data_IF_540679198158
#
_entry.id   IF_540679198158
#
_cell.length_a   1.000
_cell.length_b   1.000
_cell.length_c   1.000
_cell.angle_alpha   90.00
_cell.angle_beta   90.00
_cell.angle_gamma   90.00
#
_symmetry.space_group_name_H-M   'P 1'
#
loop_
_entity.id
_entity.type
_entity.pdbx_description
1 polymer ?
#
# COMPACT_ATOMS: atom_id res chain seq x y z
N UNK A 1 -0.76 0.33 -21.66
CA UNK A 1 -1.53 -0.05 -20.42
C UNK A 1 -3.11 -0.58 -20.74
N UNK A 2 -3.34 -1.91 -20.51
CA UNK A 2 -4.74 -1.94 -20.64
C UNK A 2 -5.97 -1.36 -19.77
N UNK A 3 -6.90 -1.54 -20.00
CA UNK A 3 -8.14 -1.31 -18.97
C UNK A 3 -7.92 -1.42 -17.64
N UNK A 4 -7.72 -2.94 -17.00
CA UNK A 4 -7.58 -3.14 -16.27
C UNK A 4 -6.66 -2.81 -15.20
N UNK A 5 -5.27 -3.16 -15.96
CA UNK A 5 -4.07 -2.56 -15.29
C UNK A 5 -4.09 -0.93 -14.87
N UNK A 6 -4.87 -0.25 -15.79
CA UNK A 6 -5.70 1.36 -15.07
C UNK A 6 -6.37 1.23 -13.69
N UNK A 7 -7.21 0.44 -13.86
CA UNK A 7 -8.04 0.26 -12.96
C UNK A 7 -7.49 -0.21 -11.51
N UNK A 8 -6.77 -1.18 -11.71
CA UNK A 8 -6.07 -1.73 -10.78
C UNK A 8 -5.30 -0.76 -10.24
N UNK A 9 -4.18 0.25 -10.78
CA UNK A 9 -3.42 1.25 -10.63
C UNK A 9 -4.31 2.46 -9.33
N UNK A 10 -5.42 2.74 -10.19
CA UNK A 10 -6.16 3.69 -9.56
C UNK A 10 -6.64 3.20 -8.60
N UNK A 11 -7.30 1.62 -8.36
CA UNK A 11 -7.45 1.49 -6.76
C UNK A 11 -6.50 1.53 -5.57
N UNK A 12 -5.30 1.04 -6.10
CA UNK A 12 -3.69 0.97 -5.11
C UNK A 12 -3.74 1.90 -4.80
N UNK A 13 -3.64 3.51 -5.62
CA UNK A 13 -3.61 4.62 -5.50
C UNK A 13 -4.05 5.32 -4.40
N UNK A 14 -5.71 4.86 -4.64
CA UNK A 14 -6.81 5.33 -3.27
C UNK A 14 -6.39 4.53 -2.19
N UNK A 15 -5.67 3.20 -2.13
CA UNK A 15 -5.54 2.66 -0.76
C UNK A 15 -3.97 3.42 -0.39
N UNK A 16 -3.19 3.41 -1.07
CA UNK A 16 -1.95 3.84 -0.81
C UNK A 16 -1.94 5.45 -0.57
N UNK A 17 -3.16 6.24 -1.04
CA UNK A 17 -3.27 7.97 -0.30
C UNK A 17 -3.66 7.66 1.22
N UNK A 18 -5.09 6.94 1.11
CA UNK A 18 -5.53 6.26 2.56
C UNK A 18 -5.15 6.00 3.58
N UNK A 19 -3.49 5.01 3.10
CA UNK A 19 -2.50 5.09 4.48
C UNK A 19 -1.83 6.12 4.57
N UNK A 20 -1.43 6.65 3.59
CA UNK A 20 -0.87 8.43 3.83
C UNK A 20 -1.61 9.19 5.04
N UNK A 21 -2.94 9.30 4.62
CA UNK A 21 -3.85 10.09 5.29
C UNK A 21 -3.74 9.72 7.01
N UNK A 22 -3.56 8.39 6.89
CA UNK A 22 -3.51 7.40 8.57
C UNK A 22 -2.46 7.95 8.87
N UNK A 23 -1.13 7.65 8.03
CA UNK A 23 0.04 8.26 8.59
C UNK A 23 0.04 9.54 9.00
N UNK A 24 -0.29 10.47 8.54
CA UNK A 24 -0.61 12.23 9.03
C UNK A 24 -1.23 12.29 10.02
N UNK A 25 -2.45 11.89 10.24
CA UNK A 25 -3.03 11.32 11.61
C UNK A 25 -2.64 11.32 12.52
N UNK A 26 -1.65 9.96 12.24
CA UNK A 26 -0.81 9.75 13.40
C UNK A 26 0.14 11.12 14.18
N UNK A 27 1.04 11.18 12.77
CA UNK A 27 2.22 12.36 13.04
C UNK A 27 1.30 13.14 13.26
N UNK A 28 -0.08 13.81 13.36
CA UNK A 28 -0.69 15.17 13.96
C UNK A 28 -1.21 14.66 15.57
N UNK A 29 -1.08 13.63 15.95
CA UNK A 29 -1.35 12.79 17.62
C UNK A 29 -2.84 12.60 17.75
N UNK A 30 -2.93 11.86 16.24
CA UNK A 30 -4.33 11.13 16.64
C UNK A 30 -4.19 9.84 17.53
N UNK A 31 -4.75 9.66 18.58
CA UNK A 31 -4.84 8.21 19.71
C UNK A 31 -5.28 7.18 19.05
N UNK A 32 -4.03 6.51 17.71
CA UNK A 32 -4.46 5.44 17.39
C UNK A 32 -3.56 4.61 17.36
N UNK A 33 -3.07 4.93 18.58
CA UNK A 33 -1.56 3.81 19.16
C UNK A 33 -1.98 2.06 18.92
N UNK A 34 -3.32 2.07 19.38
CA UNK A 34 -3.85 0.17 19.10
C UNK A 34 -3.75 -0.22 18.06
N UNK A 35 -3.89 0.79 17.20
CA UNK A 35 -4.02 -0.27 15.55
C UNK A 35 -2.24 0.36 15.01
N UNK A 36 -1.13 0.69 15.39
CA UNK A 36 -0.60 1.11 15.12
C UNK A 36 0.97 0.91 15.38
N UNK A 37 2.28 0.61 14.80
CA UNK A 37 3.46 0.07 15.32
C UNK A 37 3.26 -1.48 16.72
N UNK A 38 2.79 -2.20 16.55
CA UNK A 38 2.46 -3.09 16.83
C UNK A 38 1.84 -3.02 18.07
N UNK A 39 0.39 -1.87 18.05
CA UNK A 39 -0.14 -1.80 19.26
C UNK A 39 0.30 -1.43 20.88
N UNK A 40 1.67 -1.47 20.90
CA UNK A 40 1.98 -1.05 22.44
C UNK A 40 1.60 -0.14 22.73
N UNK A 41 1.26 1.03 22.02
CA UNK A 41 0.85 2.29 22.78
C UNK A 41 -0.59 2.75 22.72
N UNK A 42 -1.10 3.02 23.93
CA UNK A 42 -2.75 2.65 23.93
C UNK A 42 -3.24 4.11 24.05
N UNK A 43 -2.36 5.34 23.19
CA UNK A 43 -2.72 6.20 22.58
C UNK A 43 -2.47 7.22 21.91
N UNK A 44 -1.96 8.00 21.53
CA UNK A 44 -0.74 9.17 21.13
C UNK A 44 0.34 8.35 21.15
N UNK A 45 1.10 8.10 19.58
CA UNK A 45 2.15 7.45 19.74
C UNK A 45 3.14 8.36 20.36
N UNK A 46 4.42 8.21 20.69
CA UNK A 46 5.44 8.78 21.27
C UNK A 46 6.16 9.42 20.03
N UNK A 47 7.11 10.47 19.94
CA UNK A 47 7.29 11.26 19.01
C UNK A 47 8.01 11.11 18.24
N UNK A 48 9.20 9.51 18.50
CA UNK A 48 9.84 8.64 17.38
C UNK A 48 8.87 8.50 16.51
N UNK A 49 7.72 7.82 16.76
CA UNK A 49 6.93 6.70 15.95
C UNK A 49 6.12 7.80 15.16
N UNK A 50 5.85 9.39 15.76
CA UNK A 50 5.12 10.50 15.25
C UNK A 50 5.90 10.95 14.09
N UNK A 51 7.47 11.32 14.28
CA UNK A 51 8.34 11.50 13.25
C UNK A 51 8.31 10.51 12.26
N UNK A 52 8.38 9.19 12.20
CA UNK A 52 8.53 8.35 11.64
C UNK A 52 6.93 7.97 10.90
N UNK A 53 5.77 8.34 11.37
CA UNK A 53 4.76 8.87 10.69
C UNK A 53 4.96 9.64 9.42
N UNK A 54 5.34 10.83 9.74
CA UNK A 54 5.93 12.00 9.47
C UNK A 54 6.29 11.85 8.01
N UNK A 55 7.34 10.75 8.28
CA UNK A 55 8.10 10.48 6.48
C UNK A 55 7.40 9.49 6.10
N UNK A 56 6.43 9.01 6.37
CA UNK A 56 6.39 7.92 5.28
C UNK A 56 5.08 9.17 4.72
N UNK A 57 4.37 9.47 5.55
CA UNK A 57 3.27 10.58 4.48
C UNK A 57 3.29 10.86 2.65
N UNK A 58 4.98 11.26 2.54
CA UNK A 58 5.15 11.46 1.40
C UNK A 58 5.96 10.67 0.88
N UNK A 59 6.26 9.38 1.14
CA UNK A 59 6.85 7.85 0.98
C UNK A 59 5.53 7.82 -0.05
N UNK A 60 4.66 7.11 0.64
CA UNK A 60 2.50 6.62 0.60
C UNK A 60 2.47 7.69 -0.80
N UNK A 61 2.15 9.41 -0.63
CA UNK A 61 1.92 10.04 -0.79
C UNK A 61 2.44 9.83 -2.59
N UNK A 62 3.64 10.04 -3.16
CA UNK A 62 4.73 9.82 -3.99
C UNK A 62 4.34 8.32 -4.63
N UNK A 63 4.16 6.87 -3.67
CA UNK A 63 4.00 5.59 -4.02
C UNK A 63 1.94 6.11 -4.95
N UNK A 64 1.43 6.68 -4.21
CA UNK A 64 -0.35 6.84 -4.95
C UNK A 64 -0.27 7.35 -6.15
N UNK A 65 0.73 8.48 -6.49
CA UNK A 65 1.10 9.37 -7.49
C UNK A 65 1.45 8.71 -8.94
N UNK A 66 2.22 7.33 -8.25
CA UNK A 66 2.96 6.47 -9.29
C UNK A 66 1.83 5.62 -9.44
N UNK A 67 1.03 4.92 -8.84
CA UNK A 67 0.13 4.20 -8.69
C UNK A 67 -1.48 4.35 -9.72
N UNK A 68 -1.09 5.88 -9.63
CA UNK A 68 -2.35 6.92 -10.74
C UNK A 68 -1.84 7.00 -11.70
N UNK A 69 -0.60 6.79 -12.05
CA UNK A 69 0.13 7.24 -13.23
C UNK A 69 0.90 7.91 -13.30
N UNK A 70 1.18 8.95 -12.70
CA UNK A 70 3.06 9.72 -12.42
C UNK A 70 4.36 8.75 -12.90
N UNK A 71 4.70 9.49 -13.43
CA UNK A 71 5.75 9.43 -14.04
C UNK A 71 5.94 8.04 -15.24
N UNK A 72 7.26 7.62 -16.12
CA UNK A 72 7.10 7.37 -17.43
C UNK A 72 6.95 5.64 -17.14
N UNK A 73 6.66 4.76 -18.03
CA UNK A 73 6.52 3.47 -17.91
C UNK A 73 7.28 2.22 -17.29
N UNK A 74 8.34 2.99 -17.39
CA UNK A 74 9.80 2.21 -16.68
C UNK A 74 9.82 2.00 -15.48
N UNK A 75 9.90 4.01 -14.77
CA UNK A 75 9.90 4.03 -13.83
C UNK A 75 8.09 3.32 -12.75
N UNK A 76 7.05 3.49 -13.56
CA UNK A 76 6.25 2.98 -13.22
C UNK A 76 6.11 1.79 -12.67
N UNK A 77 6.92 0.78 -13.51
CA UNK A 77 6.66 -0.75 -13.61
C UNK A 77 7.92 -0.89 -12.10
N UNK A 78 9.22 -0.55 -12.11
CA UNK A 78 9.76 -0.91 -11.07
C UNK A 78 9.59 -0.14 -9.45
N UNK A 79 8.74 1.21 -9.55
CA UNK A 79 7.77 1.56 -8.76
C UNK A 79 6.78 0.47 -7.61
N UNK A 80 5.79 0.15 -8.91
CA UNK A 80 4.51 -0.58 -8.14
C UNK A 80 5.04 -2.27 -7.95
N UNK A 81 6.37 -2.39 -8.75
CA UNK A 81 7.06 -3.97 -8.39
C UNK A 81 7.38 -4.11 -6.94
N UNK A 82 8.49 -2.51 -6.42
CA UNK A 82 8.95 -2.59 -5.35
C UNK A 82 7.85 -2.10 -4.48
N UNK A 83 6.91 -1.56 -4.48
CA UNK A 83 5.86 -1.43 -3.71
C UNK A 83 4.80 -2.77 -3.07
N UNK A 84 4.52 -3.15 -4.33
CA UNK A 84 4.38 -5.17 -4.14
C UNK A 84 5.11 -6.02 -2.91
N UNK A 85 6.58 -5.90 -3.41
CA UNK A 85 7.21 -6.32 -2.43
C UNK A 85 7.07 -5.81 -1.41
N UNK A 86 7.02 -4.54 -0.91
CA UNK A 86 6.72 -3.92 0.36
C UNK A 86 5.23 -3.92 0.98
N UNK A 87 4.00 -4.35 0.72
CA UNK A 87 3.36 -4.69 0.47
C UNK A 87 3.31 -6.15 1.28
N UNK A 88 3.76 -6.82 0.68
CA UNK A 88 3.76 -8.31 0.87
C UNK A 88 4.69 -8.55 2.26
N UNK A 89 6.18 -7.78 2.19
CA UNK A 89 6.95 -8.03 3.60
C UNK A 89 5.61 -7.28 4.73
N UNK A 90 4.81 -5.80 4.42
CA UNK A 90 4.16 -5.24 5.49
C UNK A 90 2.79 -6.40 6.29
N UNK A 91 2.25 -7.26 4.94
CA UNK A 91 1.90 -8.24 5.51
C UNK A 91 2.04 -9.36 5.80
N UNK A 92 3.02 -9.78 6.02
CA UNK A 92 4.03 -10.63 7.10
C UNK A 92 4.21 -9.90 8.44
N UNK A 93 4.80 -8.43 8.63
CA UNK A 93 4.77 -8.12 9.81
C UNK A 93 3.26 -7.49 10.70
N UNK A 94 2.36 -7.21 9.94
CA UNK A 94 1.19 -7.55 10.28
C UNK A 94 0.39 -8.25 10.88
N UNK A 95 0.62 -9.90 10.24
CA UNK A 95 0.05 -10.92 10.57
C UNK A 95 0.76 -11.61 11.78
N UNK A 96 2.23 -10.57 11.80
CA UNK A 96 2.83 -11.31 13.36
C UNK A 96 2.58 -10.09 14.47
N UNK A 97 1.86 -8.99 14.24
CA UNK A 97 1.95 -8.24 15.29
C UNK A 97 1.12 -8.58 16.71
N UNK A 98 1.16 -8.39 17.52
CA UNK A 98 0.38 -8.66 18.69
C UNK A 98 -1.27 -8.09 18.93
N UNK A 99 -1.25 -6.97 18.32
CA UNK A 99 -2.40 -6.02 18.25
C UNK A 99 -3.32 -7.03 17.15
N UNK A 100 -4.33 -7.64 18.15
CA UNK A 100 -6.05 -8.09 16.84
C UNK A 100 -6.27 -6.92 16.05
N UNK A 101 -6.83 -5.71 16.87
CA UNK A 101 -7.14 -4.62 15.54
C UNK A 101 -6.15 -4.14 14.42
N UNK A 102 -4.48 -4.27 14.62
CA UNK A 102 -3.69 -4.26 13.67
C UNK A 102 -4.07 -4.84 12.85
N UNK A 103 -3.76 -6.01 12.90
CA UNK A 103 -3.42 -7.32 12.15
C UNK A 103 -5.09 -7.06 11.06
N UNK A 104 -6.96 -7.10 12.13
CA UNK A 104 -7.61 -6.86 11.17
C UNK A 104 -8.07 -5.95 10.45
N UNK A 105 -7.34 -4.85 10.63
CA UNK A 105 -7.26 -3.42 9.72
C UNK A 105 -5.75 -3.81 8.40
N UNK A 106 -4.89 -3.97 9.11
CA UNK A 106 -3.87 -3.59 8.01
C UNK A 106 -3.32 -4.89 7.62
N UNK A 107 -3.92 -6.15 7.42
CA UNK A 107 -3.22 -7.63 7.12
C UNK A 107 -4.16 -7.05 5.37
N UNK A 108 -6.07 -6.97 5.87
CA UNK A 108 -7.06 -6.88 4.27
C UNK A 108 -5.81 -5.61 3.28
N UNK A 109 -5.68 -5.02 4.01
CA UNK A 109 -5.21 -3.63 3.21
C UNK A 109 -4.03 -3.66 2.78
N UNK A 110 -3.16 -4.35 2.96
CA UNK A 110 -1.67 -4.57 2.40
C UNK A 110 -1.79 -5.90 1.92
N UNK A 111 -2.45 -6.88 1.61
CA UNK A 111 -2.56 -7.83 0.36
C UNK A 111 -3.56 -7.60 -0.52
N UNK A 112 -4.42 -6.33 -0.24
CA UNK A 112 -5.09 -5.67 -1.29
C UNK A 112 -4.34 -5.22 -2.19
N UNK A 113 -3.41 -4.13 -1.53
CA UNK A 113 -2.27 -3.29 -2.05
C UNK A 113 -1.22 -4.01 -2.53
N UNK A 114 -0.92 -5.39 -2.39
CA UNK A 114 -0.01 -5.97 -3.01
C UNK A 114 -0.31 -6.52 -4.02
N UNK A 115 -1.49 -6.96 -3.83
CA UNK A 115 -2.33 -7.83 -5.40
C UNK A 115 -2.39 -6.94 -6.61
N UNK A 116 -3.26 -5.86 -5.67
CA UNK A 116 -3.96 -4.20 -6.64
C UNK A 116 -2.20 -3.92 -7.85
N UNK A 117 -1.07 -3.19 -6.86
CA UNK A 117 0.00 -3.20 -7.41
C UNK A 117 0.96 -4.00 -8.31
N UNK A 118 0.78 -5.22 -8.10
CA UNK A 118 1.34 -6.41 -9.04
C UNK A 118 0.10 -6.14 -10.37
N UNK A 119 -0.98 -6.50 -10.70
CA UNK A 119 -1.98 -6.11 -11.41
C UNK A 119 -1.99 -4.87 -12.30
N UNK A 120 -1.25 -3.79 -12.03
CA UNK A 120 -1.25 -2.51 -12.46
C UNK A 120 -0.22 -3.23 -13.18
N UNK A 121 1.00 -3.95 -13.41
CA UNK A 121 1.90 -3.67 -13.99
C UNK A 121 2.31 -5.68 -14.85
N UNK A 122 1.45 -6.63 -14.29
CA UNK A 122 1.68 -7.46 -14.98
C UNK A 122 1.05 -7.45 -16.11
N UNK A 123 1.27 -8.16 -17.17
CA UNK A 123 0.65 -8.03 -18.78
C UNK A 123 -0.49 -9.17 -18.34
N UNK A 124 -1.29 -9.06 -19.58
CA UNK A 124 -2.69 -9.55 -19.00
C UNK A 124 -2.55 -11.54 -19.87
N UNK A 125 -3.12 -11.87 -19.29
CA UNK A 125 -3.01 -13.34 -19.97
C UNK A 125 -2.76 -12.99 -20.98
N UNK A 126 -2.34 -13.76 -22.15
CA UNK A 126 -2.42 -13.81 -23.96
C UNK A 126 -3.56 -15.05 -23.35
N UNK A 127 -4.54 -15.07 -24.08
CA UNK A 127 -5.69 -16.06 -24.66
C UNK A 127 -4.97 -16.77 -25.93
N UNK A 128 -4.31 -17.62 -25.87
CA UNK A 128 -3.95 -18.29 -26.92
C UNK A 128 -5.57 -18.48 -27.69
N UNK A 129 -4.55 -17.59 -29.09
CA UNK A 129 -5.39 -17.93 -30.19
C UNK A 129 -5.84 -18.88 -30.78
N UNK A 130 -7.17 -19.42 -30.27
CA UNK A 130 -7.75 -21.09 -30.76
C UNK A 130 -7.53 -20.69 -32.02
N UNK A 131 -6.62 -21.92 -32.65
CA UNK A 131 -6.44 -21.84 -34.12
C UNK A 131 -7.52 -21.57 -35.26
N UNK A 132 -8.24 -20.94 -36.01
CA UNK A 132 -9.18 -21.24 -36.66
C UNK A 132 -9.05 -22.82 -37.53
N UNK A 133 -10.45 -23.88 -37.71
CA UNK A 133 -10.54 -24.68 -38.09
C UNK A 133 -11.07 -24.71 -39.61
#
# INVERSE_FOLDING_TARGET
MTTTEKKAGLTAAVLLAGVAGFQLALAAGAPWGPVAYGGAHPGVLPDELRTASAVAVPVYGALAAVAAGAGGPRLRRAVLRGTTALMTVGTVVNLASPSLPERLIWVPVTVAAAVLTWRAVSPAPRVAAVPAR
#
